data_IF_640247216831
#
_entry.id   IF_640247216831
#
_cell.length_a   1.000
_cell.length_b   1.000
_cell.length_c   1.000
_cell.angle_alpha   90.00
_cell.angle_beta   90.00
_cell.angle_gamma   90.00
#
_symmetry.space_group_name_H-M   'P 1'
#
loop_
_entity.id
_entity.type
_entity.pdbx_description
1 polymer ?
#
# COMPACT_ATOMS: atom_id res chain seq x y z
N UNK A 1 19.16 23.82 -65.95
CA UNK A 1 17.76 23.65 -66.71
C UNK A 1 17.43 22.57 -66.27
N UNK A 2 16.35 21.74 -65.12
CA UNK A 2 15.30 23.00 -64.00
C UNK A 2 14.99 22.50 -63.29
N UNK A 3 14.63 23.20 -62.02
CA UNK A 3 14.47 23.02 -60.74
C UNK A 3 13.05 22.32 -61.08
N UNK A 4 13.02 21.44 -59.88
CA UNK A 4 11.39 21.28 -59.17
C UNK A 4 11.02 20.86 -58.20
N UNK A 5 11.29 21.22 -56.80
CA UNK A 5 10.33 21.17 -55.22
C UNK A 5 9.76 20.27 -55.14
N UNK A 6 10.16 19.53 -54.06
CA UNK A 6 8.94 19.37 -53.18
C UNK A 6 9.57 19.64 -51.93
N UNK A 7 9.47 20.56 -51.46
CA UNK A 7 9.97 21.10 -49.32
C UNK A 7 8.70 21.75 -48.89
N UNK A 8 7.93 20.68 -48.03
CA UNK A 8 7.10 21.08 -47.16
C UNK A 8 6.72 19.72 -46.49
N UNK A 9 6.92 18.97 -45.40
CA UNK A 9 6.55 19.79 -43.97
C UNK A 9 7.31 19.13 -43.17
N UNK A 10 8.17 20.50 -42.14
CA UNK A 10 7.46 20.51 -40.49
C UNK A 10 6.88 19.42 -39.89
N UNK A 11 7.24 19.17 -38.91
CA UNK A 11 7.70 19.90 -37.71
C UNK A 11 7.69 18.92 -36.27
N UNK A 12 8.32 18.84 -34.96
CA UNK A 12 8.38 18.00 -34.41
C UNK A 12 9.17 16.62 -34.06
N UNK A 13 10.02 16.99 -33.09
CA UNK A 13 10.37 17.44 -31.60
C UNK A 13 11.84 17.24 -31.75
N UNK A 14 12.76 18.52 -32.03
CA UNK A 14 13.78 18.46 -31.45
C UNK A 14 13.79 19.26 -30.13
N UNK A 15 13.65 18.21 -29.06
CA UNK A 15 13.99 18.02 -27.92
C UNK A 15 15.67 18.04 -28.11
N UNK A 16 16.10 19.40 -27.55
CA UNK A 16 17.58 19.60 -26.82
C UNK A 16 17.76 18.85 -26.16
N UNK A 17 18.10 17.82 -25.98
CA UNK A 17 18.80 17.28 -24.69
C UNK A 17 20.03 17.65 -24.44
N UNK A 18 19.66 18.40 -23.03
CA UNK A 18 21.10 18.89 -22.53
C UNK A 18 21.45 17.85 -21.92
N UNK A 19 22.63 17.36 -22.18
CA UNK A 19 23.77 16.70 -21.40
C UNK A 19 23.70 17.51 -20.05
N UNK A 20 22.80 17.27 -18.96
CA UNK A 20 22.82 17.56 -17.71
C UNK A 20 23.91 16.25 -17.32
N UNK A 21 25.20 16.54 -17.22
CA UNK A 21 26.11 15.76 -16.83
C UNK A 21 25.88 15.82 -15.20
N UNK A 22 24.80 15.15 -15.08
CA UNK A 22 24.25 14.58 -13.49
C UNK A 22 25.73 14.02 -12.97
N UNK A 23 26.41 14.25 -11.93
CA UNK A 23 27.27 13.39 -10.99
C UNK A 23 26.09 12.56 -10.52
N UNK A 24 26.18 11.20 -11.38
CA UNK A 24 25.69 10.11 -10.68
C UNK A 24 26.66 9.78 -9.21
N UNK A 25 25.65 9.70 -8.53
CA UNK A 25 26.01 9.68 -6.82
C UNK A 25 26.58 8.05 -7.24
N UNK A 26 27.75 7.69 -6.43
CA UNK A 26 28.51 6.71 -7.20
C UNK A 26 27.94 5.32 -6.81
N UNK A 27 26.56 5.48 -5.91
CA UNK A 27 25.44 4.21 -5.36
C UNK A 27 25.17 3.55 -6.37
N UNK A 28 25.08 4.74 -7.00
CA UNK A 28 23.59 4.78 -8.13
C UNK A 28 24.31 4.23 -9.24
N UNK A 29 25.69 4.17 -9.72
CA UNK A 29 26.54 3.68 -10.63
C UNK A 29 26.53 2.16 -10.16
N UNK A 30 26.66 2.18 -9.16
CA UNK A 30 26.93 1.12 -8.65
C UNK A 30 25.80 -0.52 -9.11
N UNK A 31 24.32 0.25 -8.93
CA UNK A 31 22.91 -0.37 -9.18
C UNK A 31 22.85 -0.39 -10.48
N UNK A 32 23.95 0.15 -11.69
CA UNK A 32 23.19 0.63 -12.77
C UNK A 32 24.24 -0.76 -13.39
N UNK A 33 25.42 -0.94 -13.00
CA UNK A 33 26.73 -2.18 -12.97
C UNK A 33 25.88 -3.35 -13.16
N UNK A 34 25.06 -3.46 -11.56
CA UNK A 34 24.70 -4.88 -11.20
C UNK A 34 23.08 -4.71 -12.24
N UNK A 35 22.56 -4.38 -13.06
CA UNK A 35 21.94 -4.22 -13.67
C UNK A 35 22.32 -4.62 -14.88
N UNK A 36 22.60 -4.49 -15.43
CA UNK A 36 24.04 -5.01 -16.85
C UNK A 36 24.39 -6.35 -16.76
N UNK A 37 25.40 -6.59 -15.31
CA UNK A 37 25.74 -7.86 -14.76
C UNK A 37 24.50 -8.66 -14.96
N UNK A 38 23.39 -8.04 -14.60
CA UNK A 38 21.99 -9.23 -14.79
C UNK A 38 21.04 -9.30 -16.18
N UNK A 39 22.31 -8.77 -17.21
CA UNK A 39 21.64 -8.68 -18.33
C UNK A 39 19.99 -7.84 -18.79
N UNK A 40 20.05 -6.72 -18.11
CA UNK A 40 18.71 -6.19 -17.86
C UNK A 40 19.13 -4.77 -18.72
N UNK A 41 18.58 -4.68 -19.79
CA UNK A 41 19.74 -3.16 -20.59
C UNK A 41 18.43 -2.54 -21.04
N UNK A 42 17.16 -2.58 -20.94
CA UNK A 42 16.49 -1.33 -20.83
C UNK A 42 15.61 -1.53 -18.97
N UNK A 43 15.71 -0.39 -18.46
CA UNK A 43 15.03 -0.40 -17.63
C UNK A 43 14.70 1.52 -17.18
N UNK A 44 13.53 1.32 -16.74
CA UNK A 44 13.15 3.18 -16.51
C UNK A 44 14.05 3.89 -15.37
N UNK A 45 14.41 4.98 -15.28
CA UNK A 45 15.60 5.50 -14.52
C UNK A 45 14.98 5.58 -13.16
N UNK A 46 13.68 5.67 -12.94
CA UNK A 46 13.12 5.77 -11.33
C UNK A 46 13.38 4.21 -10.96
N UNK A 47 13.48 3.38 -11.53
CA UNK A 47 14.02 1.96 -10.60
C UNK A 47 15.64 1.78 -10.23
N UNK A 48 16.14 2.83 -10.69
CA UNK A 48 17.54 2.88 -9.92
C UNK A 48 17.12 3.37 -8.84
N UNK A 49 16.72 4.59 -8.77
CA UNK A 49 16.20 5.59 -7.24
C UNK A 49 15.44 4.51 -6.52
N UNK A 50 14.46 3.73 -6.83
CA UNK A 50 13.84 2.91 -6.06
C UNK A 50 14.76 1.84 -5.20
N UNK A 51 15.77 0.98 -6.31
CA UNK A 51 16.31 -0.05 -6.19
C UNK A 51 17.54 0.85 -4.83
N UNK A 52 17.55 1.72 -4.97
CA UNK A 52 18.93 2.01 -4.01
C UNK A 52 18.16 2.64 -2.17
N UNK A 53 16.97 3.09 -2.76
CA UNK A 53 15.95 3.23 -1.33
C UNK A 53 15.47 2.58 -0.55
N UNK A 54 15.51 0.77 -1.89
CA UNK A 54 14.91 -0.53 -1.18
C UNK A 54 16.61 -0.81 -0.20
N UNK A 55 17.72 -1.04 -0.92
CA UNK A 55 18.87 -1.21 -0.56
C UNK A 55 19.52 -0.39 0.87
N UNK A 56 19.05 0.63 0.97
CA UNK A 56 19.43 1.77 1.97
C UNK A 56 18.23 1.43 3.08
N UNK A 57 17.08 1.31 2.92
CA UNK A 57 16.05 0.65 3.97
C UNK A 57 16.05 -0.79 4.52
N UNK A 58 17.02 -1.66 3.80
CA UNK A 58 17.29 -2.68 4.08
C UNK A 58 18.26 -2.70 5.03
N UNK A 59 19.29 -2.26 4.41
CA UNK A 59 20.08 -2.12 5.77
C UNK A 59 20.28 -1.81 6.81
N UNK A 60 19.53 -0.73 7.02
CA UNK A 60 19.23 0.21 7.77
C UNK A 60 18.61 -0.29 8.60
N UNK A 61 17.50 -1.44 8.52
CA UNK A 61 16.50 -2.59 9.13
C UNK A 61 17.27 -3.43 10.30
N UNK A 62 18.37 -4.00 8.93
CA UNK A 62 19.68 -5.20 9.47
C UNK A 62 20.61 -4.38 10.51
N UNK A 63 20.77 -2.99 10.15
CA UNK A 63 21.58 -2.52 11.45
C UNK A 63 20.84 -2.86 12.63
N UNK A 64 19.51 -2.13 12.42
CA UNK A 64 18.78 -1.85 13.96
C UNK A 64 18.63 -2.79 14.54
N UNK A 65 18.41 -4.20 13.56
CA UNK A 65 18.29 -5.30 14.51
C UNK A 65 19.85 -6.15 15.00
N UNK A 66 20.70 -6.34 13.92
CA UNK A 66 21.70 -6.25 14.52
C UNK A 66 22.45 -5.50 15.84
N UNK A 67 22.38 -4.60 16.22
CA UNK A 67 22.03 -3.63 16.93
C UNK A 67 21.48 -3.62 18.67
N UNK A 68 19.93 -4.56 18.13
CA UNK A 68 18.86 -4.85 19.11
C UNK A 68 20.16 -6.26 19.73
N UNK A 69 20.17 -7.33 19.01
CA UNK A 69 21.27 -8.77 19.49
C UNK A 69 22.68 -8.03 20.02
N UNK A 70 22.93 -6.84 20.06
CA UNK A 70 23.86 -6.95 20.74
C UNK A 70 23.87 -6.19 21.92
N UNK A 71 22.70 -5.29 22.16
CA UNK A 71 22.29 -4.97 23.25
C UNK A 71 21.68 -5.99 24.17
N UNK A 72 20.82 -7.01 23.52
CA UNK A 72 21.00 -8.23 24.14
C UNK A 72 21.70 -8.96 25.27
N UNK A 73 23.40 -9.29 24.73
CA UNK A 73 24.16 -9.48 25.08
C UNK A 73 24.99 -8.40 26.22
N UNK A 74 24.11 -7.20 26.41
CA UNK A 74 24.89 -6.46 27.22
C UNK A 74 25.93 -5.49 26.37
N UNK A 75 26.07 -5.82 25.11
CA UNK A 75 27.12 -4.73 24.76
C UNK A 75 26.58 -3.65 23.55
N UNK A 76 27.52 -2.81 23.41
CA UNK A 76 27.36 -1.28 22.88
C UNK A 76 27.97 -1.43 21.21
N UNK A 77 28.97 -2.84 20.78
CA UNK A 77 28.90 -2.66 20.00
C UNK A 77 28.60 -3.71 19.20
N UNK A 78 28.29 -3.62 17.59
CA UNK A 78 28.07 -4.56 16.84
C UNK A 78 29.10 -5.74 15.94
N UNK A 79 28.76 -6.33 16.43
CA UNK A 79 30.08 -7.80 16.08
C UNK A 79 29.55 -8.41 15.23
N UNK A 80 30.44 -9.32 14.37
CA UNK A 80 29.49 -10.52 13.24
C UNK A 80 28.60 -11.07 13.62
N UNK A 81 28.46 -11.89 14.71
CA UNK A 81 27.57 -12.79 15.34
C UNK A 81 26.50 -11.76 15.07
N UNK A 82 26.18 -10.64 15.52
CA UNK A 82 24.85 -10.10 16.09
C UNK A 82 24.37 -9.88 14.54
N UNK A 83 25.18 -9.68 12.79
CA UNK A 83 24.93 -9.37 11.72
C UNK A 83 24.22 -11.19 10.99
N UNK A 84 24.69 -11.90 11.36
CA UNK A 84 24.36 -13.45 10.93
C UNK A 84 23.46 -13.65 11.30
N UNK A 85 22.71 -13.38 12.81
CA UNK A 85 21.45 -13.84 13.46
C UNK A 85 20.68 -12.97 12.37
N UNK A 86 20.73 -10.99 12.32
CA UNK A 86 19.48 -10.75 11.80
C UNK A 86 19.18 -10.99 10.61
N UNK A 87 20.55 -11.40 9.75
CA UNK A 87 20.15 -12.23 8.52
C UNK A 87 19.53 -13.44 8.34
N UNK A 88 19.66 -14.07 9.11
CA UNK A 88 19.06 -15.52 9.37
C UNK A 88 17.81 -15.53 9.89
N UNK A 89 17.93 -14.74 11.11
CA UNK A 89 15.71 -14.33 11.36
C UNK A 89 15.20 -13.43 9.68
N UNK A 90 15.63 -12.57 9.04
CA UNK A 90 15.30 -11.76 8.04
C UNK A 90 14.87 -12.88 6.78
N UNK A 91 15.96 -14.09 6.44
CA UNK A 91 16.16 -14.60 5.86
C UNK A 91 14.51 -16.20 5.66
N UNK A 92 14.95 -16.25 7.15
CA UNK A 92 13.40 -17.90 7.33
C UNK A 92 11.96 -17.07 7.19
N UNK A 93 11.86 -15.79 7.77
CA UNK A 93 10.73 -14.79 8.03
C UNK A 93 10.12 -14.75 6.78
N UNK A 94 11.09 -14.14 5.84
CA UNK A 94 10.89 -13.48 4.26
C UNK A 94 11.09 -14.36 3.53
N UNK A 95 12.16 -14.78 3.47
CA UNK A 95 11.91 -15.49 1.76
C UNK A 95 12.27 -17.35 2.27
N UNK A 96 12.31 -18.20 2.89
CA UNK A 96 12.73 -19.19 3.26
C UNK A 96 10.99 -19.91 3.10
N UNK A 97 9.74 -19.02 3.62
CA UNK A 97 8.76 -19.17 3.56
C UNK A 97 8.33 -19.26 1.77
N UNK A 98 8.51 -18.63 0.93
CA UNK A 98 8.04 -18.47 0.47
C UNK A 98 8.20 -19.78 -1.32
N UNK A 99 9.31 -20.97 -0.87
CA UNK A 99 9.77 -21.79 -2.15
C UNK A 99 10.18 -23.13 -1.31
N UNK A 100 9.24 -23.08 -0.14
CA UNK A 100 9.14 -24.88 0.25
C UNK A 100 8.64 -25.57 -0.47
N UNK A 101 9.24 -26.49 -1.26
CA UNK A 101 8.67 -27.46 -2.59
C UNK A 101 8.05 -28.75 -1.84
N UNK A 102 8.75 -28.86 -0.49
CA UNK A 102 8.31 -30.17 0.25
C UNK A 102 6.82 -29.91 1.04
N UNK A 103 6.56 -28.36 1.60
CA UNK A 103 5.50 -28.52 2.01
C UNK A 103 4.36 -28.59 0.87
N UNK A 104 5.05 -28.01 -0.18
CA UNK A 104 3.73 -27.49 -1.45
C UNK A 104 3.49 -29.06 -2.09
N UNK A 105 4.50 -30.53 -2.29
CA UNK A 105 4.28 -31.59 -2.47
C UNK A 105 3.76 -31.90 -1.37
N UNK A 106 4.08 -31.89 0.14
CA UNK A 106 2.90 -32.52 0.67
C UNK A 106 1.59 -32.39 0.59
N UNK A 107 1.09 -30.74 1.23
CA UNK A 107 -0.24 -30.52 0.38
C UNK A 107 -0.63 -30.55 -0.79
N UNK A 108 0.13 -30.88 -1.72
CA UNK A 108 -0.36 -31.25 -3.21
C UNK A 108 -1.12 -33.09 -2.98
N UNK A 109 -0.02 -33.49 -2.58
CA UNK A 109 -0.19 -35.33 -2.40
C UNK A 109 -1.59 -35.58 -1.41
N UNK A 110 -1.83 -34.83 -0.69
CA UNK A 110 -2.89 -34.66 0.37
C UNK A 110 -4.40 -34.27 -0.73
N UNK A 111 -4.33 -33.30 -1.30
CA UNK A 111 -5.39 -32.85 -2.52
C UNK A 111 -5.34 -33.85 -3.39
N UNK A 112 -4.53 -34.02 -3.86
CA UNK A 112 -4.79 -34.99 -5.24
C UNK A 112 -5.13 -36.20 -5.08
N UNK A 113 -5.01 -37.21 -3.84
CA UNK A 113 -5.53 -37.99 -2.56
C UNK A 113 -7.16 -38.31 -3.02
N UNK A 114 -7.76 -37.20 -2.95
CA UNK A 114 -9.35 -36.96 -3.31
C UNK A 114 -9.94 -37.47 -4.58
N UNK A 115 -10.64 -37.97 -4.50
CA UNK A 115 -10.96 -38.40 -6.47
C UNK A 115 -11.95 -37.12 -6.62
N UNK A 116 -11.91 -37.31 -8.36
CA UNK A 116 -12.35 -36.28 -9.08
C UNK A 116 -13.77 -35.80 -8.27
N UNK A 117 -14.42 -34.63 -8.69
CA UNK A 117 -15.93 -34.84 -8.60
C UNK A 117 -16.69 -35.55 -9.88
N UNK A 118 -17.82 -36.19 -9.77
CA UNK A 118 -18.91 -36.81 -10.49
C UNK A 118 -19.72 -35.66 -11.54
N UNK A 119 -19.03 -35.58 -13.01
CA UNK A 119 -19.78 -34.87 -13.64
C UNK A 119 -21.13 -35.27 -14.13
N UNK A 120 -22.17 -35.08 -14.47
CA UNK A 120 -23.42 -35.19 -15.22
C UNK A 120 -22.95 -35.04 -16.34
N UNK A 121 -22.89 -36.74 -16.84
CA UNK A 121 -22.09 -37.20 -18.42
C UNK A 121 -23.52 -36.46 -19.98
N UNK A 122 -24.69 -36.17 -19.40
CA UNK A 122 -25.79 -36.37 -20.35
C UNK A 122 -26.22 -34.51 -21.01
N UNK A 123 -25.09 -34.63 -21.75
CA UNK A 123 -25.65 -33.65 -22.69
C UNK A 123 -25.19 -31.82 -22.55
N UNK A 124 -24.95 -31.73 -21.68
CA UNK A 124 -24.60 -30.25 -20.69
C UNK A 124 -23.27 -29.85 -21.46
N UNK A 125 -23.33 -29.07 -22.75
CA UNK A 125 -21.98 -27.77 -23.80
C UNK A 125 -22.37 -26.62 -22.51
N UNK A 126 -22.53 -26.97 -21.11
CA UNK A 126 -23.08 -25.76 -20.11
C UNK A 126 -21.77 -25.79 -19.08
N UNK A 127 -21.34 -24.99 -18.38
CA UNK A 127 -20.32 -24.05 -17.59
C UNK A 127 -21.11 -24.70 -16.39
N UNK A 128 -20.84 -25.91 -15.73
CA UNK A 128 -21.37 -26.45 -13.87
C UNK A 128 -21.05 -24.92 -13.44
N UNK A 129 -21.90 -23.87 -13.06
CA UNK A 129 -21.73 -23.44 -11.87
C UNK A 129 -22.13 -23.63 -10.22
N UNK A 130 -21.23 -22.99 -9.38
CA UNK A 130 -21.64 -23.39 -7.69
C UNK A 130 -22.91 -22.99 -7.63
N UNK A 131 -23.62 -23.40 -6.26
CA UNK A 131 -24.89 -22.71 -5.80
C UNK A 131 -25.17 -21.58 -5.29
N UNK A 132 -26.16 -21.13 -5.83
CA UNK A 132 -26.74 -19.75 -5.89
C UNK A 132 -26.05 -19.12 -4.62
N UNK A 133 -26.51 -20.07 -3.19
CA UNK A 133 -25.79 -19.94 -1.78
C UNK A 133 -24.60 -19.27 -2.01
N UNK A 134 -23.00 -20.06 -2.67
CA UNK A 134 -21.59 -20.15 -2.71
C UNK A 134 -21.87 -19.24 -3.43
N UNK A 135 -22.45 -18.54 -4.24
CA UNK A 135 -21.98 -17.31 -5.32
C UNK A 135 -22.52 -16.53 -4.74
N UNK A 136 -21.25 -15.23 -4.99
CA UNK A 136 -21.09 -13.96 -4.88
C UNK A 136 -22.82 -13.21 -5.40
N UNK A 137 -23.86 -13.44 -6.26
CA UNK A 137 -24.95 -12.73 -6.66
C UNK A 137 -25.90 -12.04 -5.44
N UNK A 138 -25.81 -12.12 -4.09
CA UNK A 138 -26.46 -11.47 -3.62
C UNK A 138 -25.32 -9.76 -2.59
N UNK A 139 -25.15 -8.60 -3.76
CA UNK A 139 -24.29 -7.76 -3.38
C UNK A 139 -24.86 -6.94 -2.26
N UNK A 140 -23.98 -6.78 -1.57
CA UNK A 140 -24.24 -6.34 0.26
C UNK A 140 -24.07 -4.97 -0.07
N UNK A 141 -23.95 -4.22 -1.30
CA UNK A 141 -23.12 -2.79 -1.23
C UNK A 141 -24.48 -1.87 -1.49
N UNK A 142 -26.18 -2.33 -1.33
CA UNK A 142 -27.31 -1.04 -1.17
C UNK A 142 -26.94 -0.06 -0.36
N UNK A 143 -26.37 0.73 -0.74
CA UNK A 143 -25.97 2.37 0.04
C UNK A 143 -27.77 2.38 0.13
N UNK A 144 -27.65 2.41 1.55
CA UNK A 144 -29.11 3.04 2.28
C UNK A 144 -29.47 4.66 1.81
N UNK A 145 -29.83 4.84 0.22
CA UNK A 145 -30.24 5.72 -0.16
C UNK A 145 -30.96 7.21 0.69
N UNK A 146 -32.20 6.31 1.82
CA UNK A 146 -32.75 6.99 2.55
C UNK A 146 -31.75 7.72 3.77
N UNK A 147 -30.40 7.12 3.89
CA UNK A 147 -29.83 8.12 5.02
C UNK A 147 -29.05 9.16 4.71
N UNK A 148 -28.97 9.32 3.07
CA UNK A 148 -28.74 10.68 2.58
C UNK A 148 -29.57 11.95 2.65
N UNK A 149 -31.18 11.95 2.66
CA UNK A 149 -32.22 12.54 2.54
C UNK A 149 -31.89 12.85 3.97
N UNK A 150 -31.78 12.70 5.03
CA UNK A 150 -31.90 13.04 6.50
C UNK A 150 -30.78 13.88 6.87
N UNK A 151 -29.55 14.20 6.37
CA UNK A 151 -29.12 14.89 6.68
C UNK A 151 -28.97 16.77 6.19
N UNK A 152 -29.74 16.74 4.67
CA UNK A 152 -30.03 18.06 4.51
C UNK A 152 -31.51 18.72 5.33
N UNK A 153 -32.29 18.02 6.15
CA UNK A 153 -33.48 18.50 6.83
C UNK A 153 -33.22 19.09 8.04
N UNK A 154 -32.39 19.03 8.82
CA UNK A 154 -31.90 19.05 10.19
C UNK A 154 -31.50 20.74 10.34
N UNK A 155 -31.59 21.40 9.49
CA UNK A 155 -30.56 22.59 9.49
C UNK A 155 -31.09 23.61 9.49
N UNK A 156 -32.77 23.41 9.18
CA UNK A 156 -34.22 24.43 8.46
C UNK A 156 -34.93 24.43 9.86
N UNK A 157 -35.16 23.80 10.50
CA UNK A 157 -36.27 23.41 11.08
C UNK A 157 -36.01 24.21 12.82
N UNK A 158 -34.47 24.70 13.41
CA UNK A 158 -34.35 25.18 14.74
C UNK A 158 -34.32 26.54 14.48
N UNK A 159 -34.88 27.16 14.01
CA UNK A 159 -34.73 28.78 13.80
C UNK A 159 -36.19 29.25 14.51
N UNK A 160 -37.27 28.19 14.33
CA UNK A 160 -38.71 28.84 14.13
C UNK A 160 -39.26 28.64 15.66
N UNK A 161 -38.60 28.45 16.71
CA UNK A 161 -39.68 27.57 17.99
C UNK A 161 -39.44 28.25 19.05
N UNK A 162 -38.33 29.04 18.88
CA UNK A 162 -38.08 29.12 20.62
C UNK A 162 -38.34 30.70 20.92
N UNK A 163 -39.44 31.34 20.03
CA UNK A 163 -39.64 32.80 20.24
C UNK A 163 -41.71 32.59 20.46
N UNK A 164 -42.05 32.10 21.53
CA UNK A 164 -43.24 32.23 22.55
C UNK A 164 -43.13 31.24 23.33
N UNK A 165 -43.11 31.64 24.42
CA UNK A 165 -43.85 31.51 26.30
C UNK A 165 -42.92 31.38 27.20
N UNK A 166 -42.13 32.35 27.64
CA UNK A 166 -41.51 31.80 29.38
C UNK A 166 -42.19 33.07 30.33
N UNK A 167 -43.01 33.08 31.03
CA UNK A 167 -43.99 33.88 32.04
C UNK A 167 -42.92 34.54 32.84
N UNK A 168 -43.43 36.02 33.00
CA UNK A 168 -42.69 37.26 34.03
C UNK A 168 -43.17 36.07 35.57
N UNK A 169 -42.36 36.17 36.33
CA UNK A 169 -42.31 36.11 37.59
C UNK A 169 -41.50 35.85 38.57
N UNK A 170 -40.62 36.14 38.99
CA UNK A 170 -41.01 37.56 40.28
C UNK A 170 -40.53 36.45 41.36
N UNK A 171 -39.40 35.98 41.94
CA UNK A 171 -38.87 36.13 43.71
C UNK A 171 -37.21 36.76 42.77
N UNK A 172 -36.97 37.82 43.98
CA UNK A 172 -35.63 38.24 43.94
C UNK A 172 -35.29 38.12 45.62
N UNK A 173 -34.53 36.98 45.96
CA UNK A 173 -33.98 37.05 46.84
C UNK A 173 -32.47 37.48 46.67
N UNK A 174 -32.24 38.72 47.10
CA UNK A 174 -30.79 39.22 47.10
C UNK A 174 -30.71 39.17 49.06
N UNK A 175 -29.18 38.48 48.76
CA UNK A 175 -28.57 38.19 49.43
C UNK A 175 -26.81 38.19 49.42
N UNK A 176 -26.64 39.33 49.23
CA UNK A 176 -25.09 39.86 49.16
C UNK A 176 -24.02 38.83 50.41
N UNK A 177 -23.15 38.03 50.07
CA UNK A 177 -21.97 38.78 50.95
C UNK A 177 -20.68 37.67 50.71
N UNK A 178 -19.87 39.33 49.93
CA UNK A 178 -18.36 39.04 50.37
C UNK A 178 -17.73 37.76 50.38
N UNK A 179 -16.21 38.04 49.77
CA UNK A 179 -15.27 37.86 50.12
C UNK A 179 -14.43 36.42 49.99
N UNK A 180 -13.18 36.15 50.01
CA UNK A 180 -11.86 36.59 49.57
C UNK A 180 -10.81 35.62 48.75
N UNK A 181 -10.06 36.43 47.92
CA UNK A 181 -8.99 35.97 47.23
C UNK A 181 -7.85 35.29 47.89
N UNK A 182 -7.58 34.24 48.19
CA UNK A 182 -6.16 34.15 48.26
C UNK A 182 -5.58 32.06 47.60
#
# INVERSE_FOLDING_TARGET
MEEGISRVSNLVYNVSQKKYTQVIPDSLASIGCLLREMNVESYDPRVLDQLLNAAFAFSKDLIIKSNEYARIDSRTSIQECDAKIAISEYYETSVANQSSTLANNTVSSEINSLPLPTFPSKGVSKIWLPTDYEMSITPNWNQDLASFNRMSVSETEKINQDNSGMSIGGDIDDDMDDIDDD
#
